data_IF_443089748047
#
_entry.id   IF_443089748047
#
_cell.length_a   1.000
_cell.length_b   1.000
_cell.length_c   1.000
_cell.angle_alpha   90.00
_cell.angle_beta   90.00
_cell.angle_gamma   90.00
#
_symmetry.space_group_name_H-M   'P 1'
#
loop_
_entity.id
_entity.type
_entity.pdbx_description
1 polymer ?
#
# COMPACT_ATOMS: atom_id res chain seq x y z
N UNK A 1 15.72 -3.95 -0.20
CA UNK A 1 15.22 -5.31 -0.52
C UNK A 1 14.33 -5.24 -2.22
N UNK A 2 14.27 -5.83 -2.97
CA UNK A 2 13.29 -5.39 -3.86
C UNK A 2 12.50 -6.43 -3.16
N UNK A 3 10.67 -6.02 -3.35
CA UNK A 3 9.91 -6.70 -2.79
C UNK A 3 9.37 -7.24 -4.13
N UNK A 4 9.79 -8.72 -4.26
CA UNK A 4 9.19 -9.14 -5.69
C UNK A 4 7.85 -9.05 -5.76
N UNK A 5 6.98 -8.15 -6.90
CA UNK A 5 5.92 -7.80 -7.50
C UNK A 5 5.67 -9.21 -7.04
N UNK A 6 3.84 -9.13 -7.04
CA UNK A 6 2.75 -10.58 -7.14
C UNK A 6 2.46 -10.20 -8.17
N UNK A 7 2.98 -11.31 -9.43
CA UNK A 7 2.43 -12.42 -10.30
C UNK A 7 1.48 -11.61 -11.36
N UNK A 8 1.47 -10.47 -10.85
CA UNK A 8 0.72 -9.68 -12.78
C UNK A 8 1.72 -8.83 -13.40
N UNK A 9 1.13 -9.58 -14.74
CA UNK A 9 1.95 -9.39 -16.02
C UNK A 9 0.95 -8.23 -16.73
N UNK A 10 1.69 -6.97 -16.88
CA UNK A 10 1.61 -5.95 -17.77
C UNK A 10 0.77 -6.77 -18.98
N UNK A 11 -0.21 -6.56 -19.46
CA UNK A 11 -0.86 -7.09 -20.80
C UNK A 11 -1.03 -6.11 -22.04
N UNK A 12 -0.99 -5.01 -22.24
CA UNK A 12 -0.70 -3.96 -23.19
C UNK A 12 -1.53 -4.51 -24.03
N UNK A 13 -2.66 -4.94 -23.75
CA UNK A 13 -3.98 -5.27 -24.75
C UNK A 13 -4.27 -3.79 -25.98
N UNK A 14 -4.19 -3.95 -26.99
CA UNK A 14 -4.34 -3.00 -28.21
C UNK A 14 -3.32 -2.37 -28.25
N UNK A 15 -2.48 -2.40 -27.66
CA UNK A 15 -0.97 -1.51 -28.23
C UNK A 15 0.11 -2.85 -29.04
N UNK A 16 0.69 -1.83 -29.83
CA UNK A 16 2.25 -2.74 -30.82
C UNK A 16 3.24 -3.65 -29.97
N UNK A 17 3.97 -4.10 -30.44
CA UNK A 17 4.73 -4.94 -29.83
C UNK A 17 6.25 -3.85 -29.04
N UNK A 18 6.33 -2.88 -30.02
CA UNK A 18 7.17 -1.75 -29.58
C UNK A 18 6.50 -1.04 -28.29
N UNK A 19 5.26 -0.46 -28.46
CA UNK A 19 4.53 -0.01 -27.66
C UNK A 19 4.14 -0.54 -26.11
N UNK A 20 4.20 -1.78 -26.51
CA UNK A 20 4.05 -2.93 -24.82
C UNK A 20 5.02 -3.33 -24.02
N UNK A 21 6.48 -2.87 -24.88
CA UNK A 21 7.73 -3.27 -24.32
C UNK A 21 8.05 -1.76 -23.52
N UNK A 22 7.17 -0.92 -24.24
CA UNK A 22 7.79 0.93 -23.62
C UNK A 22 6.70 0.91 -22.56
N UNK A 23 5.46 0.49 -22.34
CA UNK A 23 4.48 0.30 -21.59
C UNK A 23 4.63 -0.37 -20.67
N UNK A 24 5.36 -1.42 -20.72
CA UNK A 24 5.61 -2.50 -19.33
C UNK A 24 6.72 -1.47 -18.39
N UNK A 25 7.66 -0.56 -19.12
CA UNK A 25 8.66 -0.51 -18.12
C UNK A 25 8.60 0.91 -17.85
N UNK A 26 7.69 1.48 -17.95
CA UNK A 26 6.31 2.65 -17.63
C UNK A 26 5.94 2.29 -16.63
N UNK A 27 5.17 1.09 -16.42
CA UNK A 27 4.40 0.32 -15.42
C UNK A 27 5.16 0.27 -14.50
N UNK A 28 6.12 -0.46 -14.53
CA UNK A 28 7.66 -0.64 -13.49
C UNK A 28 8.18 0.62 -12.96
N UNK A 29 8.32 1.51 -13.61
CA UNK A 29 8.91 3.02 -13.40
C UNK A 29 7.63 3.76 -12.16
N UNK A 30 6.27 3.33 -12.52
CA UNK A 30 5.18 3.77 -11.23
C UNK A 30 5.37 2.93 -10.32
N UNK A 31 5.27 1.81 -10.36
CA UNK A 31 5.44 0.94 -9.12
C UNK A 31 6.60 1.15 -8.27
N UNK A 32 7.80 1.69 -8.95
CA UNK A 32 9.16 1.89 -8.47
C UNK A 32 8.93 3.27 -7.29
N UNK A 33 8.14 4.08 -7.78
CA UNK A 33 7.75 5.63 -7.83
C UNK A 33 6.93 5.92 -6.69
N UNK A 34 6.02 5.24 -7.14
CA UNK A 34 4.69 5.20 -6.03
C UNK A 34 4.54 4.15 -5.26
N UNK A 35 5.17 3.66 -4.48
CA UNK A 35 4.96 1.91 -3.48
C UNK A 35 3.49 1.99 -3.34
N UNK A 36 2.76 2.94 -3.13
CA UNK A 36 1.25 2.79 -2.39
C UNK A 36 0.53 2.40 -3.84
N UNK A 37 0.75 2.20 -5.06
CA UNK A 37 0.26 1.57 -6.06
C UNK A 37 0.34 0.47 -6.03
N UNK A 38 1.22 -0.77 -5.00
CA UNK A 38 1.45 -1.81 -4.78
C UNK A 38 0.42 -3.00 -4.62
N UNK A 39 -0.79 -2.29 -4.83
CA UNK A 39 -2.40 -2.92 -4.63
C UNK A 39 -3.07 -3.73 -5.98
N UNK A 40 -3.26 -4.73 -5.54
CA UNK A 40 -4.02 -5.38 -6.57
C UNK A 40 -4.90 -4.73 -7.59
N UNK A 41 -5.47 -3.73 -6.82
CA UNK A 41 -7.07 -3.37 -7.44
C UNK A 41 -6.47 -1.50 -8.34
N UNK A 42 -5.06 -1.43 -7.84
CA UNK A 42 -4.05 -0.04 -8.62
C UNK A 42 -4.07 -0.71 -10.28
N UNK A 43 -3.65 -1.75 -9.93
CA UNK A 43 -2.92 -2.77 -11.00
C UNK A 43 -3.58 -2.31 -12.35
N UNK A 44 -4.89 -2.48 -12.20
CA UNK A 44 -5.56 -2.00 -13.71
C UNK A 44 -6.01 -1.14 -13.93
N UNK A 45 -5.97 -0.14 -13.16
CA UNK A 45 -6.18 1.41 -13.19
C UNK A 45 -4.99 1.80 -13.91
N UNK A 46 -3.45 1.51 -13.51
CA UNK A 46 -1.95 1.58 -13.86
C UNK A 46 -1.99 1.42 -15.56
N UNK A 47 -2.54 -0.21 -15.70
CA UNK A 47 -2.32 -0.75 -17.04
C UNK A 47 -3.30 0.13 -18.04
N UNK A 48 -4.36 0.95 -17.79
CA UNK A 48 -5.38 2.00 -18.45
C UNK A 48 -4.24 3.18 -18.55
N UNK A 49 -3.88 3.53 -17.49
CA UNK A 49 -3.24 4.85 -17.62
C UNK A 49 -1.63 4.71 -18.69
N UNK A 50 -0.88 3.38 -18.31
CA UNK A 50 0.07 3.37 -19.23
C UNK A 50 -0.53 3.24 -20.87
N UNK A 51 -1.88 2.58 -21.06
CA UNK A 51 -2.25 3.01 -22.40
C UNK A 51 -2.42 3.45 -22.65
N UNK A 52 -3.30 4.23 -22.26
CA UNK A 52 -3.76 5.97 -22.53
C UNK A 52 -2.42 6.97 -22.90
N UNK A 53 -1.15 6.34 -22.00
CA UNK A 53 -0.51 7.43 -22.09
C UNK A 53 0.71 7.28 -23.57
N UNK A 54 0.62 5.70 -23.73
CA UNK A 54 1.40 5.21 -25.05
C UNK A 54 0.15 5.84 -26.27
N UNK A 55 -1.02 5.44 -26.23
CA UNK A 55 -2.19 6.10 -27.05
C UNK A 55 -1.69 7.50 -27.29
N UNK A 56 -1.74 8.23 -26.34
CA UNK A 56 -1.15 9.99 -26.58
C UNK A 56 0.37 10.19 -27.46
N UNK A 57 0.72 9.04 -27.43
CA UNK A 57 2.35 9.38 -27.89
C UNK A 57 2.21 8.76 -29.45
N UNK A 58 1.17 7.72 -29.41
CA UNK A 58 0.77 7.55 -30.75
C UNK A 58 0.44 8.70 -31.68
N UNK A 59 -0.90 8.87 -31.03
CA UNK A 59 -1.52 10.28 -32.04
C UNK A 59 -0.66 11.43 -32.27
N UNK A 60 0.24 11.65 -31.31
CA UNK A 60 1.35 12.67 -30.98
C UNK A 60 2.04 12.48 -32.89
N UNK A 61 2.72 11.55 -32.77
CA UNK A 61 3.43 10.87 -33.94
C UNK A 61 2.68 10.99 -35.14
N UNK A 62 1.02 10.87 -35.39
CA UNK A 62 0.53 10.68 -36.51
C UNK A 62 0.08 12.64 -36.84
N UNK A 63 -0.16 13.55 -35.57
CA UNK A 63 -0.30 14.43 -35.68
C UNK A 63 0.79 15.01 -36.78
N UNK A 64 2.26 14.53 -36.12
CA UNK A 64 3.53 15.07 -36.66
C UNK A 64 3.67 14.46 -38.12
N UNK A 65 3.12 13.36 -38.14
CA UNK A 65 3.28 12.99 -39.99
C UNK A 65 2.07 13.64 -40.63
N UNK A 66 1.29 13.69 -40.50
CA UNK A 66 0.48 15.13 -41.18
C UNK A 66 0.54 16.02 -41.01
N UNK A 67 1.52 17.20 -40.05
CA UNK A 67 2.11 18.12 -40.38
C UNK A 67 3.13 18.33 -41.64
N UNK A 68 3.39 17.39 -41.15
CA UNK A 68 5.19 16.93 -42.27
C UNK A 68 4.90 16.99 -43.53
N UNK A 69 3.99 16.48 -44.21
CA UNK A 69 3.18 15.94 -44.98
C UNK A 69 2.53 17.22 -45.87
N UNK A 70 1.68 17.55 -44.91
CA UNK A 70 1.22 19.17 -45.11
C UNK A 70 2.43 20.33 -45.69
N UNK A 71 3.13 20.43 -44.98
CA UNK A 71 4.18 20.91 -45.11
C UNK A 71 4.98 20.97 -46.88
N UNK A 72 5.06 19.97 -47.52
CA UNK A 72 5.83 19.49 -48.49
C UNK A 72 4.63 19.48 -49.37
N UNK A 73 3.17 19.57 -49.11
CA UNK A 73 1.89 19.60 -49.82
C UNK A 73 2.02 21.56 -50.10
N UNK A 74 2.33 22.24 -49.61
CA UNK A 74 2.03 23.18 -49.40
C UNK A 74 0.91 23.60 -49.05
N UNK A 75 -0.02 23.26 -48.60
CA UNK A 75 -1.66 23.33 -47.82
C UNK A 75 -1.59 23.75 -46.56
N UNK A 76 -2.29 25.25 -46.78
CA UNK A 76 -1.99 25.75 -45.08
C UNK A 76 -3.47 25.32 -44.17
N UNK A 77 -3.84 24.07 -44.59
CA UNK A 77 -5.73 23.98 -43.92
C UNK A 77 -5.12 23.60 -42.34
N UNK A 78 -6.02 24.04 -41.26
CA UNK A 78 -5.34 23.41 -40.15
C UNK A 78 -5.24 22.23 -39.85
N UNK A 79 -4.46 22.00 -38.84
CA UNK A 79 -4.39 20.30 -38.14
C UNK A 79 -5.83 20.17 -37.79
N UNK A 80 -6.50 18.23 -38.62
CA UNK A 80 -7.75 18.13 -38.67
C UNK A 80 -8.38 17.99 -37.57
N UNK A 81 -9.37 18.87 -36.78
CA UNK A 81 -9.88 19.39 -35.53
C UNK A 81 -10.29 17.99 -34.72
N UNK A 82 -10.70 16.95 -35.51
CA UNK A 82 -10.50 15.93 -35.34
C UNK A 82 -9.65 14.64 -33.93
N UNK A 83 -8.41 14.96 -34.73
CA UNK A 83 -7.55 14.21 -34.07
C UNK A 83 -6.83 14.87 -33.36
N UNK A 84 -6.93 16.32 -33.15
CA UNK A 84 -6.76 17.15 -32.21
C UNK A 84 -7.91 16.96 -30.69
N UNK A 85 -9.23 16.73 -31.30
CA UNK A 85 -10.02 16.42 -30.39
C UNK A 85 -9.66 15.00 -29.53
N UNK A 86 -9.71 13.52 -30.29
CA UNK A 86 -9.07 12.89 -30.03
C UNK A 86 -7.59 12.62 -29.18
N UNK A 87 -6.86 13.36 -29.54
CA UNK A 87 -6.09 14.20 -28.24
C UNK A 87 -6.21 14.81 -26.61
N UNK A 88 -7.09 15.45 -27.03
CA UNK A 88 -7.57 16.54 -25.77
C UNK A 88 -8.23 15.10 -24.78
N UNK A 89 -9.50 14.44 -25.33
CA UNK A 89 -10.22 13.81 -24.71
C UNK A 89 -9.21 12.48 -23.93
N UNK A 90 -8.18 11.84 -24.66
CA UNK A 90 -7.24 11.06 -23.85
C UNK A 90 -6.22 11.94 -23.46
N UNK A 91 -6.05 12.71 -23.27
CA UNK A 91 -5.31 13.71 -22.01
C UNK A 91 -6.33 14.00 -20.94
N UNK A 92 -7.50 14.16 -21.41
CA UNK A 92 -8.53 14.08 -20.34
C UNK A 92 -8.88 13.10 -19.40
N UNK A 93 -8.79 12.37 -20.13
CA UNK A 93 -8.78 10.61 -19.19
C UNK A 93 -7.62 10.27 -18.35
N UNK A 94 -6.37 10.57 -19.08
CA UNK A 94 -5.45 10.21 -18.36
C UNK A 94 -5.14 11.12 -17.05
N UNK A 95 -5.80 12.25 -17.14
CA UNK A 95 -5.61 13.19 -15.70
C UNK A 95 -6.75 12.45 -14.84
N UNK A 96 -8.00 12.06 -15.05
CA UNK A 96 -8.90 11.41 -14.41
C UNK A 96 -8.33 10.49 -13.76
N UNK A 97 -7.10 9.53 -14.60
CA UNK A 97 -6.89 8.22 -13.86
C UNK A 97 -5.62 8.66 -13.11
N UNK A 98 -4.78 9.81 -12.90
CA UNK A 98 -3.64 10.52 -12.05
C UNK A 98 -4.08 10.84 -10.74
N UNK A 99 -5.70 10.91 -10.93
CA UNK A 99 -6.07 11.93 -9.92
C UNK A 99 -6.72 10.57 -9.08
N UNK A 100 -7.54 9.29 -10.09
CA UNK A 100 -7.98 8.21 -9.38
C UNK A 100 -6.61 7.58 -8.41
N UNK A 101 -5.32 7.39 -8.88
CA UNK A 101 -4.24 7.27 -8.53
C UNK A 101 -4.00 7.20 -7.39
N UNK A 102 -4.52 8.89 -7.20
CA UNK A 102 -3.71 9.97 -6.05
C UNK A 102 -2.33 9.89 -6.31
N UNK A 103 -1.82 10.90 -8.12
CA UNK A 103 -0.24 10.54 -8.19
C UNK A 103 -0.17 11.97 -8.13
N UNK A 104 -1.16 12.82 -7.66
CA UNK A 104 -0.95 14.66 -7.27
C UNK A 104 -0.65 14.33 -5.68
N UNK A 105 -1.38 13.71 -5.37
CA UNK A 105 -1.11 13.81 -3.34
C UNK A 105 0.18 13.89 -3.32
N UNK A 106 0.77 14.35 -2.61
CA UNK A 106 2.08 14.14 -1.83
C UNK A 106 1.37 13.20 -0.61
N UNK A 107 1.06 12.15 -0.86
CA UNK A 107 0.83 10.96 0.72
C UNK A 107 2.28 11.02 0.88
N UNK A 108 2.74 11.73 1.76
CA UNK A 108 3.67 11.47 3.23
C UNK A 108 2.78 9.88 3.42
N UNK A 109 4.21 9.52 3.62
CA UNK A 109 3.74 7.99 4.06
C UNK A 109 2.57 7.59 4.46
N UNK A 110 1.61 7.05 4.62
CA UNK A 110 0.10 7.43 4.75
C UNK A 110 0.04 6.19 6.59
N UNK A 111 -0.04 7.11 7.10
CA UNK A 111 -0.34 6.63 9.02
C UNK A 111 -0.40 5.28 8.58
N UNK A 112 0.52 4.28 9.54
CA UNK A 112 -0.02 3.13 9.33
C UNK A 112 -1.62 3.15 9.64
N UNK A 113 -1.71 3.49 10.98
CA UNK A 113 -3.27 3.45 11.63
C UNK A 113 -4.69 3.87 10.18
N UNK A 114 -4.06 4.81 9.39
CA UNK A 114 -4.88 5.03 8.02
C UNK A 114 -5.55 3.36 7.29
N UNK A 115 -4.02 2.79 6.74
CA UNK A 115 -3.86 1.66 6.28
C UNK A 115 -4.71 0.56 7.03
N UNK A 116 -4.64 0.75 8.00
CA UNK A 116 -5.61 -0.63 9.35
C UNK A 116 -6.88 -0.49 9.36
N UNK A 117 -7.21 1.19 9.25
CA UNK A 117 -8.66 1.69 9.18
C UNK A 117 -8.93 0.89 7.50
N UNK A 118 -8.64 0.94 6.58
CA UNK A 118 -8.81 0.60 5.23
C UNK A 118 -9.10 -0.36 5.36
N UNK A 119 -8.03 -1.34 5.63
CA UNK A 119 -8.22 -3.25 6.14
C UNK A 119 -9.53 -3.27 6.78
N UNK A 120 -9.86 -2.65 7.78
CA UNK A 120 -11.05 -3.48 8.70
C UNK A 120 -12.04 -2.86 8.04
N UNK A 121 -12.30 -2.03 6.88
CA UNK A 121 -13.53 -1.81 5.86
C UNK A 121 -13.48 -3.10 5.01
N UNK A 122 -12.61 -3.16 4.16
CA UNK A 122 -12.28 -3.88 2.98
C UNK A 122 -13.07 -5.90 3.89
N UNK A 123 -12.31 -5.96 4.69
CA UNK A 123 -12.68 -7.22 5.92
C UNK A 123 -13.92 -7.11 6.28
N UNK A 124 -14.50 -6.48 6.46
CA UNK A 124 -16.37 -5.91 6.48
C UNK A 124 -17.12 -5.96 5.15
N UNK A 125 -16.72 -6.13 4.25
CA UNK A 125 -17.25 -6.22 2.76
C UNK A 125 -16.83 -7.27 2.59
N UNK A 126 -15.45 -8.00 2.77
CA UNK A 126 -15.44 -9.38 2.58
C UNK A 126 -16.31 -10.39 3.00
N UNK A 127 -16.19 -9.81 4.29
CA UNK A 127 -17.15 -11.00 4.98
C UNK A 127 -18.58 -11.08 4.94
N UNK A 128 -19.43 -9.43 4.51
CA UNK A 128 -20.48 -10.17 3.26
C UNK A 128 -20.73 -10.60 1.96
N UNK A 129 -19.61 -10.41 1.07
CA UNK A 129 -19.11 -11.15 0.32
C UNK A 129 -18.93 -13.06 0.34
N UNK A 130 -18.79 -13.42 1.51
CA UNK A 130 -18.46 -14.76 1.96
C UNK A 130 -18.44 -15.21 2.81
N UNK A 131 -20.09 -15.36 3.09
CA UNK A 131 -20.66 -15.68 4.27
C UNK A 131 -20.11 -17.52 5.18
N UNK A 132 -20.03 -18.14 4.06
CA UNK A 132 -19.86 -19.66 3.99
C UNK A 132 -18.22 -20.06 4.80
N UNK A 133 -17.37 -18.99 4.35
CA UNK A 133 -16.16 -18.99 4.82
C UNK A 133 -15.81 -19.11 6.81
N UNK A 134 -17.26 -18.83 7.01
CA UNK A 134 -17.58 -18.51 8.62
C UNK A 134 -18.33 -19.59 9.71
N UNK A 135 -18.49 -20.22 8.51
CA UNK A 135 -19.37 -21.36 8.52
C UNK A 135 -19.01 -22.45 9.91
N UNK A 136 -19.79 -22.50 11.10
CA UNK A 136 -19.12 -23.56 11.74
C UNK A 136 -20.47 -24.75 11.98
N UNK A 137 -20.05 -25.70 12.61
CA UNK A 137 -21.70 -27.05 12.61
C UNK A 137 -20.92 -27.20 14.49
N UNK A 138 -22.20 -26.62 14.93
CA UNK A 138 -22.75 -27.45 16.38
C UNK A 138 -21.63 -29.15 16.80
N UNK A 139 -20.71 -29.16 17.60
CA UNK A 139 -20.42 -31.11 17.64
C UNK A 139 -21.53 -31.54 17.90
N UNK A 140 -22.06 -31.06 18.61
CA UNK A 140 -23.76 -31.93 19.44
C UNK A 140 -24.65 -31.87 18.58
N UNK A 141 -25.52 -31.25 17.75
CA UNK A 141 -26.49 -31.53 16.89
C UNK A 141 -26.68 -30.91 15.50
N UNK A 142 -25.20 -31.02 15.03
CA UNK A 142 -24.94 -30.96 13.58
C UNK A 142 -25.53 -29.24 13.01
N UNK A 143 -26.14 -28.66 13.72
CA UNK A 143 -26.98 -27.50 13.50
C UNK A 143 -25.63 -26.31 13.00
N UNK A 144 -25.82 -26.03 11.52
CA UNK A 144 -24.62 -25.00 11.04
C UNK A 144 -25.15 -23.76 11.25
N UNK A 145 -24.35 -22.73 11.92
CA UNK A 145 -24.26 -21.37 12.15
C UNK A 145 -23.40 -20.92 11.93
N UNK A 146 -23.13 -19.36 11.81
CA UNK A 146 -22.73 -18.52 11.27
C UNK A 146 -21.32 -17.60 12.25
N UNK A 147 -20.60 -17.74 12.71
CA UNK A 147 -19.64 -17.08 13.63
C UNK A 147 -19.56 -15.91 13.22
N UNK A 148 -20.21 -14.59 13.92
CA UNK A 148 -19.86 -12.73 13.87
C UNK A 148 -18.99 -12.99 14.54
N UNK A 149 -17.25 -13.19 14.19
CA UNK A 149 -16.30 -12.40 15.02
C UNK A 149 -16.21 -11.08 15.01
N UNK A 150 -16.72 -10.60 16.51
CA UNK A 150 -16.68 -9.54 16.98
C UNK A 150 -15.88 -8.56 16.67
N UNK A 151 -15.87 -7.60 15.20
CA UNK A 151 -14.61 -6.96 15.29
C UNK A 151 -14.17 -5.84 16.08
N UNK A 152 -15.81 -5.18 17.01
CA UNK A 152 -16.32 -3.97 17.29
C UNK A 152 -15.43 -4.12 18.86
N UNK A 153 -15.20 -5.31 19.55
CA UNK A 153 -15.13 -6.09 20.53
C UNK A 153 -13.36 -6.90 20.65
N UNK A 154 -12.59 -6.31 19.78
CA UNK A 154 -11.28 -6.09 19.61
C UNK A 154 -11.08 -4.74 20.48
N UNK A 155 -11.22 -4.65 21.97
CA UNK A 155 -10.84 -4.10 22.55
C UNK A 155 -8.88 -3.95 22.31
N UNK A 156 -8.61 -2.68 22.04
CA UNK A 156 -7.05 -2.15 22.20
C UNK A 156 -5.97 -3.01 23.64
N UNK A 157 -5.73 -3.84 23.21
CA UNK A 157 -4.99 -4.74 24.60
C UNK A 157 -3.73 -3.91 24.37
N UNK A 158 -3.38 -2.94 25.42
CA UNK A 158 -1.63 -3.04 25.53
C UNK A 158 -1.40 -4.32 26.22
N UNK A 159 -0.45 -5.04 25.72
CA UNK A 159 0.03 -6.02 26.65
C UNK A 159 0.67 -5.58 27.52
N UNK A 160 0.39 -5.84 28.88
CA UNK A 160 1.49 -5.09 30.15
C UNK A 160 2.86 -5.77 30.36
N UNK A 161 3.33 -6.37 28.92
CA UNK A 161 4.74 -5.94 29.06
C UNK A 161 5.47 -5.53 27.83
N UNK A 162 4.72 -4.40 27.17
CA UNK A 162 5.32 -3.72 26.45
C UNK A 162 4.91 -2.13 26.25
N UNK A 163 6.15 -1.54 26.52
CA UNK A 163 5.79 0.07 26.58
C UNK A 163 6.43 0.50 25.33
N UNK A 164 4.99 1.12 24.84
CA UNK A 164 5.24 1.17 23.15
C UNK A 164 5.41 0.24 22.47
N UNK A 165 6.90 -0.09 22.04
CA UNK A 165 7.99 -0.89 21.29
C UNK A 165 8.69 -1.48 21.92
N UNK A 166 9.03 -2.02 22.77
CA UNK A 166 9.84 -2.11 23.80
C UNK A 166 9.20 -3.11 25.35
N UNK A 167 10.10 -4.30 24.84
CA UNK A 167 9.61 -5.53 25.87
C UNK A 167 10.10 -5.36 26.98
N UNK A 168 8.97 -4.31 28.25
CA UNK A 168 9.55 -4.27 29.25
C UNK A 168 8.65 -4.99 30.31
N UNK A 169 9.05 -5.39 31.61
CA UNK A 169 8.04 -6.42 32.60
C UNK A 169 8.09 -5.22 33.80
N UNK A 170 7.42 -4.34 34.45
CA UNK A 170 7.16 -3.34 35.35
C UNK A 170 7.63 -3.93 36.59
N UNK A 171 6.59 -5.22 36.68
CA UNK A 171 7.20 -6.09 38.18
C UNK A 171 8.42 -6.88 38.20
N UNK A 172 9.00 -7.18 36.95
CA UNK A 172 10.23 -7.52 36.93
C UNK A 172 11.08 -6.87 37.57
N UNK A 173 10.64 -5.29 37.15
CA UNK A 173 11.43 -4.22 37.20
C UNK A 173 11.71 -3.65 38.99
N UNK A 174 10.31 -4.06 39.45
CA UNK A 174 10.36 -3.68 40.90
C UNK A 174 10.82 -4.60 41.85
N UNK A 175 11.15 -5.95 41.25
CA UNK A 175 11.88 -7.14 42.18
C UNK A 175 12.87 -7.02 42.21
N UNK A 176 13.42 -6.50 40.63
CA UNK A 176 15.18 -5.95 40.70
C UNK A 176 15.53 -4.82 41.56
N UNK A 177 14.97 -3.77 41.28
CA UNK A 177 15.04 -2.74 42.56
C UNK A 177 14.74 -2.97 43.93
N UNK A 178 14.28 -4.27 44.23
CA UNK A 178 13.87 -4.91 45.82
C UNK A 178 15.20 -5.32 45.78
N UNK A 179 16.16 -5.47 44.55
CA UNK A 179 17.03 -6.57 45.36
C UNK A 179 16.93 -8.26 45.58
N UNK A 180 15.59 -8.48 44.73
CA UNK A 180 15.32 -9.93 44.84
C UNK A 180 15.61 -10.94 43.94
N UNK A 181 16.01 -10.07 42.52
CA UNK A 181 16.47 -11.19 41.17
C UNK A 181 17.66 -10.06 40.53
N UNK A 182 18.02 -10.68 39.99
CA UNK A 182 19.53 -10.28 39.53
C UNK A 182 19.22 -9.55 38.02
N UNK A 183 19.87 -8.99 37.33
CA UNK A 183 20.14 -8.21 35.97
C UNK A 183 19.87 -9.97 34.73
N UNK A 184 20.64 -10.58 35.05
CA UNK A 184 20.75 -12.44 34.39
C UNK A 184 19.42 -13.31 34.43
N UNK A 185 18.48 -12.63 35.87
CA UNK A 185 17.13 -13.46 35.82
C UNK A 185 16.45 -12.84 35.04
N UNK A 186 16.29 -11.37 35.09
CA UNK A 186 15.43 -10.43 33.95
C UNK A 186 15.81 -10.95 32.58
N UNK A 187 17.03 -11.03 32.20
CA UNK A 187 17.05 -11.36 30.86
C UNK A 187 17.27 -12.54 30.46
N UNK A 188 16.99 -13.73 31.11
CA UNK A 188 16.60 -15.20 31.30
C UNK A 188 15.38 -15.23 30.96
N UNK A 189 14.13 -14.89 31.60
CA UNK A 189 13.15 -14.44 31.80
C UNK A 189 12.22 -13.70 30.84
N UNK A 190 12.95 -12.63 30.31
CA UNK A 190 12.95 -11.99 29.38
C UNK A 190 13.41 -12.84 27.71
N UNK A 191 14.11 -13.37 27.75
CA UNK A 191 14.80 -14.21 26.73
C UNK A 191 15.50 -12.93 26.10
N UNK A 192 16.30 -12.59 26.44
CA UNK A 192 17.43 -10.97 26.08
C UNK A 192 18.13 -10.98 26.83
N UNK A 193 19.38 -10.26 26.34
CA UNK A 193 20.34 -10.00 26.93
C UNK A 193 20.02 -9.21 28.06
N UNK A 194 21.63 -9.46 28.98
CA UNK A 194 22.03 -8.71 29.95
C UNK A 194 22.25 -7.18 29.75
N UNK A 195 22.82 -6.53 28.70
CA UNK A 195 22.92 -5.58 27.84
C UNK A 195 21.57 -4.64 27.98
N UNK A 196 20.97 -5.43 27.21
CA UNK A 196 19.79 -5.42 26.50
C UNK A 196 18.46 -4.36 28.47
N UNK A 197 18.86 -5.36 29.23
CA UNK A 197 18.21 -5.00 30.88
C UNK A 197 18.85 -3.24 31.32
N UNK A 198 20.17 -3.44 31.07
CA UNK A 198 20.97 -2.07 31.13
C UNK A 198 20.17 -0.87 30.27
N UNK A 199 20.41 -0.84 29.12
CA UNK A 199 19.67 -0.14 28.37
C UNK A 199 18.55 0.24 28.84
N UNK A 200 17.69 -0.82 29.24
CA UNK A 200 15.80 -0.49 29.87
C UNK A 200 15.96 0.61 31.05
N UNK A 201 17.26 0.21 31.98
CA UNK A 201 17.47 0.86 33.08
C UNK A 201 17.48 2.73 32.79
N UNK A 202 18.36 2.60 31.71
CA UNK A 202 18.99 3.87 31.55
C UNK A 202 17.80 4.66 30.22
N UNK A 203 16.98 4.05 29.62
CA UNK A 203 16.17 4.90 28.70
C UNK A 203 14.56 4.66 28.43
N UNK A 204 14.11 3.64 29.88
CA UNK A 204 12.67 3.13 29.84
C UNK A 204 12.45 3.33 31.51
N UNK A 205 13.35 2.92 32.13
CA UNK A 205 13.04 3.54 33.84
C UNK A 205 13.75 4.16 34.70
N UNK A 206 14.94 4.83 33.48
CA UNK A 206 16.02 5.64 34.17
C UNK A 206 14.38 6.90 35.25
N UNK A 207 14.45 7.18 36.57
CA UNK A 207 13.96 7.49 36.90
C UNK A 207 14.01 9.43 36.62
N UNK A 208 12.92 9.92 35.95
CA UNK A 208 13.07 11.14 35.99
C UNK A 208 13.68 12.09 36.85
N UNK A 209 14.98 12.17 37.01
CA UNK A 209 15.58 13.20 37.96
C UNK A 209 15.01 14.78 37.36
N UNK A 210 14.09 14.90 38.48
CA UNK A 210 12.96 15.99 37.98
C UNK A 210 13.53 17.11 36.95
N UNK A 211 12.82 17.78 36.34
CA UNK A 211 13.09 18.86 36.11
C UNK A 211 12.08 19.49 36.85
N UNK A 212 13.06 20.47 37.52
CA UNK A 212 12.26 21.26 38.23
C UNK A 212 11.99 22.71 37.97
#
# INVERSE_FOLDING_TARGET
>A
MAISNHGYKYIGKGLSTGEVRVGKRKFQDYLDTYPHLNKMTYYSLLEELVFHEALNDRIKLKIEQLSKARKEADQSEAIGSKTQKELNDNMDTQFKLKEKLGLFENKQILDAYKDFEELREDFKEYRRKNPNQFQVTCPSCAFIFFLKRRTDQYEEFSAPWFKDKVLCNPELWKLYKAGKITREDIANVLGTSPDYIEWLQEKIFAEQKGEK
#
